data_IF_429991202087
#
_entry.id   IF_429991202087
#
_cell.length_a   1.000
_cell.length_b   1.000
_cell.length_c   1.000
_cell.angle_alpha   90.00
_cell.angle_beta   90.00
_cell.angle_gamma   90.00
#
_symmetry.space_group_name_H-M   'P 1'
#
loop_
_entity.id
_entity.type
_entity.pdbx_description
1 polymer ?
#
# COMPACT_ATOMS: atom_id res chain seq x y z
N UNK A 1 -22.98 28.25 20.24
CA UNK A 1 -20.96 27.64 20.32
C UNK A 1 -21.41 27.05 18.99
N UNK A 2 -19.94 28.22 18.28
CA UNK A 2 -19.30 27.67 17.14
C UNK A 2 -19.03 26.25 16.86
N UNK A 3 -18.96 25.91 15.90
CA UNK A 3 -18.13 24.27 15.56
C UNK A 3 -17.09 24.38 14.88
N UNK A 4 -16.37 23.82 15.48
CA UNK A 4 -14.88 23.97 14.91
C UNK A 4 -15.09 23.13 13.30
N UNK A 5 -14.18 24.39 12.67
CA UNK A 5 -14.16 23.55 10.85
C UNK A 5 -12.97 23.84 10.35
N UNK A 6 -12.07 22.50 9.97
CA UNK A 6 -10.92 23.06 9.67
C UNK A 6 -10.95 23.38 7.95
N UNK A 7 -10.31 24.28 7.49
CA UNK A 7 -10.02 25.38 6.51
C UNK A 7 -9.30 24.26 5.11
N UNK A 8 -8.79 23.20 5.90
CA UNK A 8 -8.22 22.10 4.68
C UNK A 8 -8.51 20.76 5.04
N UNK A 9 -10.06 21.01 5.47
CA UNK A 9 -10.39 19.47 5.51
C UNK A 9 -10.99 18.44 4.14
N UNK A 10 -10.93 19.95 2.65
CA UNK A 10 -11.28 19.30 1.78
C UNK A 10 -9.95 18.50 0.73
N UNK A 11 -8.48 18.80 1.47
CA UNK A 11 -7.13 18.36 0.69
C UNK A 11 -6.52 17.60 1.68
N UNK A 12 -7.36 17.48 3.31
CA UNK A 12 -7.06 16.14 4.15
C UNK A 12 -7.47 14.68 3.27
N UNK A 13 -9.05 15.24 3.14
CA UNK A 13 -9.66 14.16 2.28
C UNK A 13 -9.19 13.75 1.05
N UNK A 14 -8.55 14.53 0.31
CA UNK A 14 -8.10 14.16 -0.84
C UNK A 14 -6.83 13.72 -0.98
N UNK A 15 -6.12 13.84 0.14
CA UNK A 15 -4.68 13.52 0.58
C UNK A 15 -5.04 11.58 1.50
N UNK A 16 -6.23 11.55 2.08
CA UNK A 16 -6.21 10.34 2.26
C UNK A 16 -6.62 9.44 1.45
N UNK A 17 -7.56 9.89 0.42
CA UNK A 17 -8.04 9.06 -1.23
C UNK A 17 -6.69 8.74 -1.69
N UNK A 18 -6.04 9.61 -1.90
CA UNK A 18 -4.48 9.25 -2.48
C UNK A 18 -3.87 8.16 -1.77
N UNK A 19 -3.58 8.55 -0.78
CA UNK A 19 -2.77 7.11 0.45
C UNK A 19 -3.85 5.83 0.44
N UNK A 20 -5.18 5.98 0.00
CA UNK A 20 -5.90 4.79 -0.29
C UNK A 20 -5.71 4.28 -1.79
N UNK A 21 -5.50 5.26 -2.41
CA UNK A 21 -5.11 4.51 -4.09
C UNK A 21 -3.52 4.05 -4.15
N UNK A 22 -2.57 4.64 -3.47
CA UNK A 22 -1.48 4.10 -2.95
C UNK A 22 -0.89 2.28 -2.48
N UNK A 23 -2.25 1.99 -1.88
CA UNK A 23 -2.34 0.85 -0.83
C UNK A 23 -2.84 0.42 -1.56
N UNK A 24 -3.94 0.61 -2.93
CA UNK A 24 -4.88 -0.10 -3.45
C UNK A 24 -3.66 -0.88 -4.62
N UNK A 25 -2.93 0.47 -5.10
CA UNK A 25 -1.73 -0.19 -5.76
C UNK A 25 -0.71 -1.16 -5.57
N UNK A 26 -0.11 -0.83 -4.53
CA UNK A 26 0.73 -1.38 -4.11
C UNK A 26 0.13 -3.40 -3.41
N UNK A 27 -0.95 -3.17 -3.14
CA UNK A 27 -1.28 -4.61 -3.34
C UNK A 27 -1.85 -5.53 -4.82
N UNK A 28 -2.17 -4.73 -5.73
CA UNK A 28 -2.27 -4.98 -7.08
C UNK A 28 -1.04 -5.41 -7.20
N UNK A 29 0.26 -4.56 -7.21
CA UNK A 29 1.44 -5.59 -7.83
C UNK A 29 2.05 -6.55 -7.09
N UNK A 30 1.78 -6.52 -5.19
CA UNK A 30 2.28 -7.74 -4.66
C UNK A 30 1.17 -8.37 -5.38
N UNK A 31 0.46 -8.70 -5.84
CA UNK A 31 -0.51 -10.06 -6.05
C UNK A 31 -0.23 -10.72 -7.33
N UNK A 32 0.42 -9.45 -8.16
CA UNK A 32 1.04 -9.95 -9.68
C UNK A 32 2.89 -10.28 -9.34
N UNK A 33 3.32 -9.78 -8.31
CA UNK A 33 4.42 -10.75 -8.04
C UNK A 33 4.08 -12.26 -7.93
N UNK A 34 3.03 -12.48 -6.77
CA UNK A 34 2.80 -13.73 -6.07
C UNK A 34 2.36 -14.64 -7.49
N UNK A 35 1.60 -14.17 -8.29
CA UNK A 35 1.12 -14.72 -9.41
C UNK A 35 2.28 -15.10 -9.90
N UNK A 36 3.27 -14.70 -10.75
CA UNK A 36 4.49 -14.81 -11.36
C UNK A 36 5.28 -15.65 -10.63
N UNK A 37 5.32 -15.67 -9.01
CA UNK A 37 6.43 -16.65 -8.64
C UNK A 37 5.74 -18.32 -8.86
N UNK A 38 4.15 -18.35 -8.53
CA UNK A 38 3.35 -19.40 -8.97
C UNK A 38 3.47 -19.65 -9.77
N UNK A 39 3.31 -18.96 -10.99
CA UNK A 39 3.63 -19.96 -12.54
C UNK A 39 5.07 -20.22 -12.65
N UNK A 40 6.23 -19.71 -12.03
CA UNK A 40 7.39 -20.21 -12.11
C UNK A 40 7.76 -21.26 -11.54
N UNK A 41 7.18 -21.60 -9.92
CA UNK A 41 7.34 -22.61 -10.03
C UNK A 41 6.67 -23.78 -10.49
N UNK A 42 5.23 -23.60 -11.13
CA UNK A 42 4.87 -24.68 -11.78
C UNK A 42 5.85 -25.13 -13.21
N UNK A 43 6.56 -23.93 -13.49
CA UNK A 43 7.24 -24.40 -14.80
C UNK A 43 8.11 -25.08 -14.47
N UNK A 44 9.01 -24.29 -13.52
CA UNK A 44 9.96 -25.28 -12.93
C UNK A 44 9.77 -26.82 -12.13
N UNK A 45 8.67 -27.04 -11.90
CA UNK A 45 8.32 -28.46 -11.26
C UNK A 45 7.90 -29.49 -12.97
N UNK A 46 6.98 -28.52 -13.85
CA UNK A 46 7.03 -29.67 -15.18
C UNK A 46 8.24 -29.75 -15.41
N UNK A 47 8.81 -29.15 -15.80
CA UNK A 47 10.65 -29.03 -16.52
C UNK A 47 11.63 -30.01 -16.02
N UNK A 48 11.12 -29.79 -14.70
CA UNK A 48 12.03 -31.34 -13.75
C UNK A 48 11.11 -32.66 -14.44
N UNK A 49 9.73 -32.87 -14.55
CA UNK A 49 9.40 -34.05 -14.38
C UNK A 49 9.60 -34.22 -16.02
N UNK A 50 9.64 -33.47 -16.97
CA UNK A 50 10.36 -33.68 -18.43
C UNK A 50 11.99 -34.40 -18.05
N UNK A 51 12.74 -33.64 -17.19
CA UNK A 51 14.20 -34.81 -17.09
C UNK A 51 13.91 -35.93 -16.12
N UNK A 52 13.11 -35.95 -15.54
CA UNK A 52 13.12 -37.28 -14.69
C UNK A 52 12.73 -38.54 -16.05
N UNK A 53 11.33 -37.35 -16.71
CA UNK A 53 11.39 -38.82 -17.97
C UNK A 53 12.05 -38.92 -18.86
N UNK A 54 12.92 -38.73 -19.36
CA UNK A 54 13.97 -38.69 -20.01
C UNK A 54 14.94 -39.75 -19.39
N UNK A 55 15.61 -39.30 -18.24
CA UNK A 55 15.80 -40.50 -17.09
C UNK A 55 15.71 -41.98 -17.15
N UNK A 56 14.14 -42.25 -17.05
CA UNK A 56 13.71 -43.34 -16.95
C UNK A 56 13.19 -44.20 -18.43
N UNK A 57 13.61 -43.03 -19.37
CA UNK A 57 13.39 -43.64 -20.85
C UNK A 57 14.82 -44.29 -21.11
N UNK A 58 16.20 -43.46 -20.91
CA UNK A 58 17.57 -43.55 -20.96
C UNK A 58 17.77 -45.07 -20.26
N UNK A 59 17.24 -45.48 -19.30
CA UNK A 59 17.65 -46.22 -17.76
C UNK A 59 17.16 -47.88 -18.94
N UNK A 60 15.90 -47.79 -19.50
CA UNK A 60 15.64 -48.87 -20.20
C UNK A 60 16.47 -49.97 -20.88
N UNK A 61 17.49 -49.26 -21.28
CA UNK A 61 18.08 -50.02 -22.49
C UNK A 61 18.51 -49.58 -23.89
N UNK A 62 16.75 -49.62 -24.03
CA UNK A 62 16.48 -48.85 -25.72
C UNK A 62 16.67 -47.70 -25.62
N UNK A 63 17.48 -46.82 -26.53
CA UNK A 63 17.11 -45.52 -26.96
C UNK A 63 16.59 -44.88 -27.92
N UNK A 64 15.26 -44.65 -27.45
CA UNK A 64 14.70 -43.61 -27.86
C UNK A 64 14.98 -42.34 -28.18
N UNK A 65 15.61 -41.94 -29.48
CA UNK A 65 16.18 -40.63 -30.00
C UNK A 65 15.44 -40.01 -30.44
N UNK A 66 14.36 -40.20 -30.98
CA UNK A 66 13.18 -38.90 -31.17
C UNK A 66 12.56 -38.85 -30.38
N UNK A 67 11.92 -39.37 -29.40
CA UNK A 67 11.48 -39.45 -27.87
C UNK A 67 11.91 -38.52 -26.99
N UNK A 68 13.34 -38.51 -26.69
CA UNK A 68 13.97 -38.05 -25.91
C UNK A 68 14.33 -36.84 -26.13
N UNK A 69 14.55 -36.36 -27.83
CA UNK A 69 14.58 -35.31 -28.47
C UNK A 69 13.60 -34.71 -28.10
N UNK A 70 12.68 -34.76 -28.52
CA UNK A 70 11.85 -34.01 -28.07
C UNK A 70 11.55 -33.77 -26.75
N UNK A 71 11.93 -34.36 -25.87
CA UNK A 71 11.68 -33.96 -24.24
C UNK A 71 12.45 -32.95 -24.28
N UNK A 72 13.85 -33.19 -24.46
CA UNK A 72 14.89 -31.96 -24.36
C UNK A 72 14.84 -30.21 -24.82
N UNK A 73 14.16 -30.42 -25.98
CA UNK A 73 13.43 -29.67 -26.83
C UNK A 73 12.51 -28.90 -26.00
N UNK A 74 11.41 -29.28 -25.62
CA UNK A 74 10.41 -29.10 -24.77
C UNK A 74 10.91 -28.51 -23.48
N UNK A 75 11.60 -29.29 -22.47
CA UNK A 75 12.90 -28.73 -21.19
C UNK A 75 13.39 -27.18 -21.71
N UNK A 76 13.88 -27.12 -23.15
CA UNK A 76 14.68 -26.29 -23.24
C UNK A 76 13.60 -25.06 -23.90
N UNK A 77 12.16 -25.04 -23.82
CA UNK A 77 11.16 -23.70 -24.31
C UNK A 77 10.74 -23.52 -22.52
N UNK A 78 10.56 -24.51 -21.82
CA UNK A 78 10.22 -24.37 -20.72
C UNK A 78 11.05 -23.45 -19.58
N UNK A 79 12.51 -23.78 -19.77
CA UNK A 79 13.61 -23.40 -19.67
C UNK A 79 13.59 -21.47 -19.57
N UNK A 80 13.59 -20.97 -21.02
CA UNK A 80 13.05 -19.71 -21.68
C UNK A 80 11.66 -19.01 -21.16
N UNK A 81 10.96 -19.78 -20.75
CA UNK A 81 9.74 -19.41 -20.29
C UNK A 81 10.24 -18.48 -18.66
N UNK A 82 10.81 -19.85 -18.22
CA UNK A 82 11.13 -19.84 -16.54
C UNK A 82 12.37 -18.02 -16.72
N UNK A 83 12.91 -17.91 -17.56
CA UNK A 83 14.01 -17.19 -17.85
C UNK A 83 12.88 -15.34 -18.02
N UNK A 84 12.06 -15.57 -18.70
CA UNK A 84 10.64 -14.21 -19.24
C UNK A 84 10.61 -14.57 -17.88
N UNK A 85 10.13 -15.32 -16.95
CA UNK A 85 9.18 -14.84 -15.43
C UNK A 85 10.06 -13.96 -14.80
N UNK A 86 11.35 -14.58 -14.81
CA UNK A 86 12.46 -14.13 -14.17
C UNK A 86 12.39 -12.52 -14.22
N UNK A 87 12.60 -12.51 -15.56
CA UNK A 87 13.18 -11.41 -16.00
C UNK A 87 11.74 -10.17 -15.66
N UNK A 88 10.13 -10.73 -15.85
CA UNK A 88 9.18 -9.72 -15.61
C UNK A 88 9.33 -9.53 -13.96
N UNK A 89 9.81 -10.56 -13.60
CA UNK A 89 9.86 -10.23 -11.79
C UNK A 89 10.58 -9.51 -11.38
N UNK A 90 11.65 -9.46 -11.88
CA UNK A 90 12.29 -7.72 -11.56
C UNK A 90 11.54 -6.67 -11.73
N UNK A 91 10.67 -6.55 -13.09
CA UNK A 91 10.47 -5.46 -13.01
C UNK A 91 9.38 -5.12 -12.30
N UNK A 92 8.80 -6.12 -11.86
CA UNK A 92 7.71 -6.19 -10.91
C UNK A 92 8.39 -5.85 -9.47
N UNK A 93 9.06 -5.70 -9.01
CA UNK A 93 10.01 -5.67 -7.80
C UNK A 93 10.54 -4.32 -7.90
N UNK A 94 11.16 -3.57 -8.55
CA UNK A 94 11.06 -1.98 -9.03
C UNK A 94 9.61 -1.75 -8.72
N UNK A 95 8.64 -2.29 -9.51
CA UNK A 95 7.24 -1.41 -9.48
C UNK A 95 6.96 -1.19 -7.88
N UNK A 96 7.09 -2.38 -6.89
CA UNK A 96 6.73 -2.82 -5.62
C UNK A 96 7.87 -1.36 -4.98
N UNK A 97 9.04 -1.73 -5.06
CA UNK A 97 9.76 -0.11 -4.16
C UNK A 97 9.21 0.85 -4.66
N UNK A 98 8.63 1.14 -5.81
CA UNK A 98 8.41 2.92 -6.06
C UNK A 98 6.78 2.97 -5.37
N UNK A 99 5.94 1.26 -5.81
CA UNK A 99 5.09 1.94 -4.80
C UNK A 99 5.09 2.17 -3.48
N UNK A 100 6.16 1.14 -2.69
CA UNK A 100 6.40 1.64 -1.07
C UNK A 100 6.59 2.94 -0.79
N UNK A 101 7.30 3.46 -2.08
CA UNK A 101 8.17 4.97 -1.46
C UNK A 101 6.77 6.23 -1.52
N UNK A 102 5.64 6.03 -2.77
CA UNK A 102 4.85 6.45 -3.11
C UNK A 102 3.74 6.60 -2.07
N UNK A 103 3.56 5.46 -1.24
CA UNK A 103 2.58 5.20 -0.25
C UNK A 103 3.33 5.96 0.96
N UNK A 104 4.93 5.52 1.40
CA UNK A 104 5.58 6.29 2.70
C UNK A 104 4.94 7.86 2.42
N UNK A 105 5.61 8.33 1.47
CA UNK A 105 5.07 9.65 1.28
C UNK A 105 3.47 10.31 1.22
N UNK A 106 2.50 9.43 0.71
CA UNK A 106 1.85 9.75 0.97
C UNK A 106 1.37 10.01 2.36
N UNK A 107 1.35 8.76 2.95
CA UNK A 107 1.37 8.76 4.56
C UNK A 107 1.99 9.61 5.43
N UNK A 108 3.35 10.46 5.05
CA UNK A 108 3.65 11.93 5.61
C UNK A 108 2.72 12.94 5.28
N UNK A 109 2.53 13.06 3.88
CA UNK A 109 1.05 14.11 3.89
C UNK A 109 0.48 14.37 4.35
N UNK A 110 -0.37 12.75 4.85
CA UNK A 110 -1.72 12.92 5.50
C UNK A 110 -1.21 13.64 7.21
N UNK A 111 -0.09 12.57 7.78
CA UNK A 111 -0.23 12.85 8.77
C UNK A 111 0.51 14.49 9.31
N UNK A 112 1.10 14.99 7.80
CA UNK A 112 0.80 16.50 7.66
C UNK A 112 0.18 17.26 8.17
N UNK A 113 -1.01 16.31 7.57
CA UNK A 113 -2.45 17.44 7.92
C UNK A 113 -3.14 16.98 8.44
N UNK A 114 -3.25 16.15 9.63
CA UNK A 114 -3.75 15.61 10.43
C UNK A 114 -2.99 16.49 11.74
N UNK A 115 -1.82 16.44 11.65
CA UNK A 115 -1.75 17.68 12.64
C UNK A 115 -1.68 19.14 12.72
N UNK A 116 -1.37 19.34 11.22
CA UNK A 116 -2.15 20.82 11.18
C UNK A 116 -3.63 20.85 11.61
N UNK A 117 -4.54 20.20 11.33
CA UNK A 117 -6.08 20.09 12.09
C UNK A 117 -6.20 20.08 13.38
N UNK A 118 -4.80 19.00 14.04
CA UNK A 118 -4.67 19.31 15.39
C UNK A 118 -4.35 20.59 16.20
N UNK A 119 -3.66 21.20 15.34
CA UNK A 119 -3.42 22.81 16.06
C UNK A 119 -4.26 23.96 15.79
N UNK A 120 -4.93 23.47 14.62
CA UNK A 120 -6.13 24.63 14.34
C UNK A 120 -7.29 24.05 15.95
N UNK A 121 -7.39 23.22 15.89
CA UNK A 121 -8.53 22.57 16.67
C UNK A 121 -8.02 22.71 17.99
N UNK A 122 -6.88 23.02 18.81
CA UNK A 122 -6.17 23.36 20.16
C UNK A 122 -6.32 24.89 20.16
N UNK A 123 -5.83 25.53 19.45
CA UNK A 123 -5.82 27.41 19.13
C UNK A 123 -7.63 27.35 19.16
N UNK A 124 -8.71 27.09 18.19
CA UNK A 124 -10.00 27.29 18.26
C UNK A 124 -10.55 26.94 19.71
N UNK A 125 -10.49 25.99 20.24
CA UNK A 125 -10.64 25.60 21.87
C UNK A 125 -10.06 26.09 22.86
N UNK A 126 -8.61 26.97 22.61
CA UNK A 126 -8.42 27.58 23.46
C UNK A 126 -9.18 29.34 23.35
N UNK A 127 -9.45 29.68 22.13
CA UNK A 127 -10.21 30.74 21.88
C UNK A 127 -11.07 30.84 22.15
N UNK A 128 -12.07 29.70 22.41
CA UNK A 128 -13.36 29.33 22.80
C UNK A 128 -13.35 29.39 24.31
N UNK A 129 -12.82 28.84 24.99
CA UNK A 129 -12.33 28.55 26.27
C UNK A 129 -12.36 29.86 27.00
N UNK A 130 -11.27 31.28 26.30
CA UNK A 130 -10.79 32.28 26.63
C UNK A 130 -12.32 33.22 26.48
N UNK A 131 -12.86 33.17 25.47
CA UNK A 131 -14.28 33.95 25.39
C UNK A 131 -15.42 33.80 26.29
N UNK A 132 -15.40 32.33 26.47
CA UNK A 132 -16.56 31.48 27.96
C UNK A 132 -16.05 32.38 29.66
N UNK A 133 -14.93 32.13 29.21
CA UNK A 133 -14.24 32.25 30.70
C UNK A 133 -14.70 34.43 30.51
N UNK A 134 -14.38 35.17 29.78
CA UNK A 134 -14.99 36.71 29.90
C UNK A 134 -16.31 36.87 30.13
N UNK A 135 -17.28 36.06 29.30
CA UNK A 135 -18.67 36.48 29.33
C UNK A 135 -19.04 35.89 30.50
N UNK A 136 -18.48 34.99 31.52
CA UNK A 136 -18.61 34.42 33.00
C UNK A 136 -18.16 35.77 34.21
N UNK A 137 -16.84 35.85 33.41
CA UNK A 137 -16.49 36.95 34.55
C UNK A 137 -17.36 39.01 34.52
N UNK A 138 -17.93 38.47 32.90
CA UNK A 138 -18.97 40.21 33.05
C UNK A 138 -19.80 39.48 33.32
N UNK A 139 -20.70 38.85 33.50
CA UNK A 139 -22.12 38.20 34.23
C UNK A 139 -21.84 38.32 35.24
N UNK A 140 -20.68 37.93 36.15
CA UNK A 140 -20.33 38.12 37.35
C UNK A 140 -20.40 39.14 37.93
N UNK A 141 -19.62 40.06 37.04
CA UNK A 141 -19.43 41.53 37.42
C UNK A 141 -20.53 42.18 37.82
N UNK A 142 -21.40 41.90 36.38
CA UNK A 142 -22.63 42.65 36.41
C UNK A 142 -23.85 42.36 37.41
N UNK A 143 -23.69 41.09 37.80
CA UNK A 143 -24.44 40.59 39.13
C UNK A 143 -24.25 40.69 40.49
N UNK A 144 -23.37 41.59 40.49
CA UNK A 144 -22.38 41.90 42.04
C UNK A 144 -23.17 43.44 42.34
N UNK A 145 -22.69 44.19 40.66
CA UNK A 145 -23.19 45.64 40.93
C UNK A 145 -24.75 45.39 40.98
N UNK A 146 -25.74 44.73 40.60
CA UNK A 146 -27.04 44.65 40.64
C UNK A 146 -27.32 44.39 42.87
N UNK A 147 -26.31 43.47 43.26
CA UNK A 147 -26.54 43.42 44.31
C UNK A 147 -25.78 44.23 45.77
N UNK A 148 -25.51 44.96 45.03
CA UNK A 148 -24.87 46.37 45.76
C UNK A 148 -25.77 47.56 45.70
N UNK A 149 -26.49 47.86 44.21
CA UNK A 149 -28.05 48.50 44.78
C UNK A 149 -29.27 48.61 44.74
N UNK A 150 -29.01 47.15 45.80
CA UNK A 150 -30.90 47.06 46.38
C UNK A 150 -30.42 47.12 47.98
#
# INVERSE_FOLDING_TARGET
MKKFQFQFESVLKMRCHKRGLCRQLLGEVIQTDQRLKQQKRNLEELRTKQFQEIRIRQSKGAVDIDGTSSLRFYAGQLQAQIQTLIANRKIVEKQIHACRQALASAEQEVKAMEKLSDKHREQFLYEQNKRESFELEETWAATQQMRVLR
#
